data_IF_099963526022
#
_entry.id   IF_099963526022
#
_cell.length_a   1.000
_cell.length_b   1.000
_cell.length_c   1.000
_cell.angle_alpha   90.00
_cell.angle_beta   90.00
_cell.angle_gamma   90.00
#
_symmetry.space_group_name_H-M   'P 1'
#
loop_
_entity.id
_entity.type
_entity.pdbx_description
1 polymer ?
#
# COMPACT_ATOMS: atom_id res chain seq x y z
N UNK A 1 -18.50 7.34 -22.67
CA UNK A 1 -16.87 7.08 -22.50
C UNK A 1 -16.31 8.27 -22.25
N UNK A 2 -15.99 9.84 -22.44
CA UNK A 2 -15.38 10.81 -22.34
C UNK A 2 -15.83 11.04 -20.94
N UNK A 3 -16.74 11.26 -20.38
CA UNK A 3 -17.28 11.62 -19.46
C UNK A 3 -16.52 10.69 -17.75
N UNK A 4 -16.94 9.59 -18.32
CA UNK A 4 -16.52 8.02 -17.42
C UNK A 4 -14.58 8.48 -17.40
N UNK A 5 -13.50 8.95 -18.21
CA UNK A 5 -12.28 9.05 -17.55
C UNK A 5 -11.88 10.83 -17.24
N UNK A 6 -12.93 11.32 -17.06
CA UNK A 6 -12.89 12.49 -16.70
C UNK A 6 -13.08 12.15 -15.29
N UNK A 7 -14.34 11.42 -14.90
CA UNK A 7 -14.70 11.39 -13.52
C UNK A 7 -13.73 10.54 -12.71
N UNK A 8 -13.00 9.68 -13.14
CA UNK A 8 -11.84 8.92 -12.91
C UNK A 8 -10.55 9.71 -12.49
N UNK A 9 -10.17 10.63 -13.46
CA UNK A 9 -9.09 11.64 -12.62
C UNK A 9 -9.65 12.05 -11.85
N UNK A 10 -11.08 12.74 -11.76
CA UNK A 10 -11.08 13.63 -10.68
C UNK A 10 -11.48 12.85 -9.34
N UNK A 11 -12.21 11.78 -9.39
CA UNK A 11 -12.16 11.01 -8.42
C UNK A 11 -10.69 11.01 -7.94
N UNK A 12 -9.65 10.33 -8.48
CA UNK A 12 -8.40 10.03 -7.75
C UNK A 12 -7.73 11.06 -7.49
N UNK A 13 -7.66 12.17 -8.31
CA UNK A 13 -6.86 13.64 -8.10
C UNK A 13 -7.44 14.13 -6.73
N UNK A 14 -8.47 14.10 -6.65
CA UNK A 14 -9.75 14.57 -5.29
C UNK A 14 -9.14 13.36 -4.12
N UNK A 15 -9.28 12.03 -4.51
CA UNK A 15 -8.95 11.14 -3.18
C UNK A 15 -7.71 11.50 -3.06
N UNK A 16 -6.33 12.10 -4.05
CA UNK A 16 -4.77 12.42 -3.32
C UNK A 16 -4.70 13.36 -2.47
N UNK A 17 -5.79 14.55 -2.74
CA UNK A 17 -5.70 15.82 -2.20
C UNK A 17 -6.62 15.59 -1.32
N UNK A 18 -7.40 14.44 -0.71
CA UNK A 18 -8.15 13.76 0.36
C UNK A 18 -6.91 13.71 1.75
N UNK A 19 -5.73 12.83 1.31
CA UNK A 19 -4.70 12.71 1.95
C UNK A 19 -4.12 13.77 2.12
N UNK A 20 -4.14 15.12 1.76
CA UNK A 20 -3.47 16.38 2.62
C UNK A 20 -2.90 17.34 1.26
N UNK A 21 -2.67 18.29 1.44
CA UNK A 21 -2.52 19.13 0.71
C UNK A 21 -0.69 19.50 0.22
N UNK A 22 -0.57 18.40 -0.70
CA UNK A 22 0.40 18.29 -1.18
C UNK A 22 0.53 17.59 -3.00
N UNK A 23 1.39 18.14 -3.43
CA UNK A 23 1.96 17.52 -4.97
C UNK A 23 2.40 16.27 -5.07
N UNK A 24 2.60 15.68 -3.70
CA UNK A 24 3.03 13.83 -3.54
C UNK A 24 1.93 13.05 -3.41
N UNK A 25 0.61 13.64 -3.05
CA UNK A 25 -0.59 13.16 -3.08
C UNK A 25 -1.48 13.31 -4.48
N UNK A 26 -1.59 14.46 -4.99
CA UNK A 26 -2.10 14.88 -6.71
C UNK A 26 -0.63 13.75 -7.41
N UNK A 27 0.32 13.70 -7.36
CA UNK A 27 0.91 12.76 -8.21
C UNK A 27 0.98 11.33 -7.94
N UNK A 28 0.78 10.90 -6.49
CA UNK A 28 -0.37 9.65 -6.59
C UNK A 28 -1.53 9.32 -6.80
N UNK A 29 -2.63 10.44 -6.41
CA UNK A 29 -3.74 10.09 -7.46
C UNK A 29 -3.77 9.74 -8.75
N UNK A 30 -2.93 10.70 -9.51
CA UNK A 30 -2.41 11.10 -10.40
C UNK A 30 -2.24 9.36 -11.72
N UNK A 31 -0.94 8.53 -10.49
CA UNK A 31 -0.31 7.69 -10.96
C UNK A 31 -2.12 6.59 -11.10
N UNK A 32 -2.82 6.30 -10.08
CA UNK A 32 -3.10 5.68 -9.67
C UNK A 32 -4.95 5.98 -10.98
N UNK A 33 -5.16 7.32 -11.20
CA UNK A 33 -6.14 7.46 -12.40
C UNK A 33 -5.74 7.44 -13.52
N UNK A 34 -4.40 7.41 -14.23
CA UNK A 34 -3.70 6.83 -15.42
C UNK A 34 -3.30 5.17 -15.19
N UNK A 35 -3.03 4.78 -14.46
CA UNK A 35 -3.61 2.96 -14.27
C UNK A 35 -4.87 2.61 -14.47
N UNK A 36 -5.58 3.21 -13.83
CA UNK A 36 -6.86 2.78 -14.27
C UNK A 36 -7.89 3.12 -15.38
N UNK A 37 -7.14 4.47 -15.71
CA UNK A 37 -7.71 4.82 -17.57
C UNK A 37 -6.96 4.34 -18.00
N UNK A 38 -5.68 3.56 -18.44
CA UNK A 38 -4.98 2.74 -19.45
C UNK A 38 -5.70 1.18 -19.54
N UNK A 39 -5.74 0.80 -18.25
CA UNK A 39 -6.73 -0.54 -18.30
C UNK A 39 -7.74 -0.33 -18.60
N UNK A 40 -8.92 0.61 -18.58
CA UNK A 40 -10.23 0.63 -18.91
C UNK A 40 -10.07 0.73 -20.35
N UNK A 41 -8.85 1.94 -21.01
CA UNK A 41 -9.05 2.30 -22.55
C UNK A 41 -8.89 0.68 -23.55
N UNK A 42 -8.21 -0.40 -22.98
CA UNK A 42 -8.08 -1.79 -23.27
C UNK A 42 -8.93 -2.88 -23.04
N UNK A 43 -10.17 -2.36 -22.60
CA UNK A 43 -11.20 -3.09 -22.37
C UNK A 43 -11.00 -5.10 -22.49
N UNK A 44 -11.71 -4.86 -23.45
CA UNK A 44 -11.59 -6.86 -22.81
C UNK A 44 -10.19 -7.21 -23.29
N UNK A 45 -9.59 -6.67 -24.25
CA UNK A 45 -8.33 -6.96 -24.58
C UNK A 45 -7.51 -6.83 -23.60
N UNK A 46 -7.18 -6.03 -22.84
CA UNK A 46 -6.49 -6.08 -21.76
C UNK A 46 -5.12 -7.07 -22.13
N UNK A 47 -3.87 -6.27 -21.88
CA UNK A 47 -2.78 -6.88 -22.23
C UNK A 47 -2.61 -8.07 -21.02
N UNK A 48 -3.06 -7.46 -19.16
CA UNK A 48 -3.21 -8.23 -18.71
C UNK A 48 -3.93 -9.46 -18.31
N UNK A 49 -4.62 -9.52 -19.32
CA UNK A 49 -6.00 -10.93 -19.45
C UNK A 49 -4.63 -12.20 -19.98
N UNK A 50 -3.74 -11.18 -20.80
CA UNK A 50 -2.71 -12.03 -21.56
C UNK A 50 -1.70 -12.41 -20.60
N UNK A 51 -1.21 -12.05 -19.78
CA UNK A 51 -0.60 -12.41 -18.80
C UNK A 51 -0.36 -13.20 -18.01
N UNK A 52 0.00 -14.43 -17.27
CA UNK A 52 -0.15 -15.08 -16.41
C UNK A 52 -0.22 -14.62 -14.92
N UNK A 53 -1.29 -15.05 -14.47
CA UNK A 53 -1.65 -14.41 -13.38
C UNK A 53 -0.58 -14.04 -12.62
N UNK A 54 0.12 -15.05 -11.56
CA UNK A 54 1.06 -14.42 -11.37
C UNK A 54 2.35 -13.07 -11.60
N UNK A 55 2.65 -13.08 -12.75
CA UNK A 55 3.04 -11.93 -13.48
C UNK A 55 2.21 -10.67 -13.87
N UNK A 56 1.09 -11.13 -13.58
CA UNK A 56 0.19 -9.73 -13.78
C UNK A 56 0.09 -8.87 -12.08
N UNK A 57 -0.18 -10.22 -11.10
CA UNK A 57 0.33 -9.44 -9.79
C UNK A 57 1.18 -9.27 -9.37
N UNK A 58 2.87 -9.09 -9.98
CA UNK A 58 4.13 -8.97 -9.40
C UNK A 58 4.43 -7.56 -9.99
N UNK A 59 3.35 -7.23 -11.61
CA UNK A 59 3.36 -6.04 -12.20
C UNK A 59 2.68 -4.65 -11.22
N UNK A 60 0.95 -5.24 -10.93
CA UNK A 60 0.42 -4.16 -10.85
C UNK A 60 0.97 -3.93 -8.94
N UNK A 61 1.55 -5.02 -8.19
CA UNK A 61 2.31 -4.75 -7.03
C UNK A 61 3.43 -3.94 -6.80
N UNK A 62 4.36 -4.03 -8.03
CA UNK A 62 5.57 -3.33 -8.41
C UNK A 62 5.16 -1.39 -8.51
N UNK A 63 3.62 -1.38 -9.59
CA UNK A 63 3.46 0.14 -10.03
C UNK A 63 2.70 0.36 -8.30
N UNK A 64 1.95 -0.29 -7.49
CA UNK A 64 1.91 0.13 -6.20
C UNK A 64 2.73 0.52 -5.23
N UNK A 65 4.08 -0.31 -5.31
CA UNK A 65 4.75 -0.23 -4.05
C UNK A 65 5.71 1.23 -4.98
N UNK A 66 5.78 1.58 -6.27
CA UNK A 66 6.31 2.71 -7.10
C UNK A 66 5.31 4.50 -6.65
N UNK A 67 4.34 3.75 -6.38
CA UNK A 67 3.17 4.66 -6.49
C UNK A 67 3.37 4.96 -4.84
N UNK A 68 3.33 4.12 -3.97
CA UNK A 68 3.75 4.26 -2.47
C UNK A 68 4.86 5.45 -1.93
N UNK A 69 5.72 5.55 -3.15
CA UNK A 69 6.64 6.23 -2.31
C UNK A 69 6.34 7.77 -2.72
N UNK A 70 5.86 8.13 -3.39
CA UNK A 70 5.29 9.48 -3.31
C UNK A 70 4.07 9.95 -2.32
N UNK A 71 3.42 8.87 -2.13
CA UNK A 71 2.10 8.92 -0.45
C UNK A 71 2.93 8.74 0.66
N UNK A 72 4.48 8.28 0.47
CA UNK A 72 4.98 8.09 2.41
C UNK A 72 6.12 9.32 2.54
N UNK A 73 6.47 9.92 1.33
CA UNK A 73 7.40 10.82 1.57
C UNK A 73 7.52 12.06 1.56
N UNK A 74 8.18 12.95 2.47
CA UNK A 74 7.31 14.47 2.88
C UNK A 74 7.15 15.18 1.84
N UNK A 75 8.07 14.65 0.49
CA UNK A 75 8.45 15.72 -0.43
C UNK A 75 8.56 15.28 -1.91
N UNK A 76 8.45 16.29 -3.11
CA UNK A 76 8.63 15.15 -4.51
C UNK A 76 9.65 15.21 -4.82
N UNK A 77 10.88 16.04 -3.82
CA UNK A 77 12.51 15.84 -4.20
C UNK A 77 13.00 14.58 -3.61
N UNK A 78 12.17 14.19 -1.91
CA UNK A 78 12.35 13.21 -1.14
C UNK A 78 11.71 11.82 -1.99
N UNK A 79 10.99 11.86 -2.85
CA UNK A 79 10.58 10.87 -2.75
C UNK A 79 11.18 10.31 -4.22
N UNK A 80 11.33 11.53 -5.47
CA UNK A 80 12.43 11.09 -6.32
C UNK A 80 13.99 10.50 -5.41
N UNK A 81 14.48 11.45 -4.61
CA UNK A 81 15.47 10.78 -4.03
C UNK A 81 15.31 9.22 -3.72
N UNK A 82 14.08 8.77 -3.03
CA UNK A 82 13.84 7.32 -2.71
C UNK A 82 14.02 6.73 -4.12
N UNK A 83 13.23 6.92 -4.95
CA UNK A 83 13.26 6.10 -6.29
C UNK A 83 14.43 6.16 -6.72
N UNK A 84 15.62 6.88 -7.02
CA UNK A 84 16.67 6.79 -7.09
C UNK A 84 17.85 5.71 -6.42
N UNK A 85 17.60 5.55 -5.33
CA UNK A 85 18.24 5.15 -3.93
C UNK A 85 17.56 3.35 -4.91
N UNK A 86 16.06 2.79 -4.31
CA UNK A 86 15.20 1.83 -4.69
C UNK A 86 16.10 1.57 -6.20
N UNK A 87 16.41 2.38 -7.43
CA UNK A 87 17.14 1.50 -8.37
C UNK A 87 18.87 1.60 -8.62
N UNK A 88 19.45 1.68 -7.00
CA UNK A 88 20.85 1.74 -6.92
C UNK A 88 21.59 2.71 -7.53
N UNK A 89 21.01 3.67 -7.74
CA UNK A 89 21.37 5.06 -7.90
C UNK A 89 21.97 5.96 -7.03
N UNK A 90 21.68 5.28 -5.57
CA UNK A 90 21.76 6.20 -4.22
C UNK A 90 23.03 5.76 -3.76
N UNK A 91 23.64 6.96 -2.70
CA UNK A 91 25.25 6.07 -2.28
C UNK A 91 24.08 5.76 -1.13
N UNK A 92 25.00 4.50 -0.42
CA UNK A 92 24.27 3.78 0.60
C UNK A 92 24.91 4.94 2.12
N UNK A 93 24.02 5.45 2.62
CA UNK A 93 24.66 6.09 4.05
C UNK A 93 24.17 5.25 5.25
N UNK A 94 24.99 5.82 6.30
CA UNK A 94 24.37 4.66 7.59
C UNK A 94 23.43 4.74 7.68
N UNK A 95 22.28 5.26 7.56
CA UNK A 95 20.86 5.16 7.56
C UNK A 95 20.42 3.85 6.72
N UNK A 96 21.10 3.47 5.91
CA UNK A 96 21.03 2.17 4.82
C UNK A 96 21.35 1.27 5.67
N UNK A 97 22.01 1.12 6.78
CA UNK A 97 22.65 -0.17 7.44
C UNK A 97 21.46 -0.16 8.39
N UNK A 98 21.14 0.68 9.08
CA UNK A 98 19.72 0.96 10.44
C UNK A 98 18.87 0.47 9.64
N UNK A 99 18.17 0.59 8.44
CA UNK A 99 16.71 0.47 7.71
C UNK A 99 17.18 -1.17 7.70
N UNK A 100 18.24 -1.74 6.78
CA UNK A 100 18.61 -3.19 6.19
C UNK A 100 18.51 -4.00 7.57
N UNK A 101 19.32 -3.53 8.74
CA UNK A 101 19.49 -4.19 9.86
C UNK A 101 17.65 -4.60 10.81
N UNK A 102 17.14 -3.25 10.57
CA UNK A 102 15.75 -3.23 10.96
C UNK A 102 14.49 -4.19 10.09
N UNK A 103 14.53 -4.37 8.65
CA UNK A 103 13.98 -5.48 7.76
C UNK A 103 14.12 -6.55 8.04
N UNK A 104 15.58 -6.58 8.20
CA UNK A 104 16.04 -8.14 8.50
C UNK A 104 15.83 -8.28 10.20
N UNK A 105 15.37 -8.02 11.04
CA UNK A 105 15.14 -8.16 12.13
C UNK A 105 14.20 -9.64 12.29
N UNK A 106 14.90 -10.39 12.66
CA UNK A 106 13.73 -11.74 13.16
C UNK A 106 12.27 -11.45 13.36
N UNK A 107 12.08 -10.83 14.35
CA UNK A 107 10.63 -10.33 14.53
C UNK A 107 9.92 -9.77 13.11
N UNK A 108 10.09 -9.20 12.67
CA UNK A 108 9.69 -8.35 11.07
C UNK A 108 9.63 -9.29 9.89
N UNK A 109 10.58 -10.28 10.00
CA UNK A 109 10.43 -11.21 8.83
C UNK A 109 9.34 -12.68 9.39
N UNK A 110 9.18 -12.52 10.91
CA UNK A 110 8.38 -14.03 11.11
C UNK A 110 6.53 -13.15 10.60
N UNK A 111 6.74 -11.55 11.48
CA UNK A 111 5.28 -11.26 11.08
C UNK A 111 4.88 -10.48 9.28
N UNK A 112 5.98 -10.28 8.94
CA UNK A 112 6.07 -10.32 7.25
C UNK A 112 5.08 -11.87 6.68
N UNK A 113 5.82 -13.21 6.85
CA UNK A 113 5.66 -13.92 7.29
C UNK A 113 4.40 -14.78 7.42
N UNK A 114 3.79 -14.32 8.68
CA UNK A 114 2.27 -14.35 9.14
C UNK A 114 1.68 -13.71 8.20
N UNK A 115 1.54 -12.72 8.37
CA UNK A 115 0.89 -11.75 6.78
C UNK A 115 0.61 -11.92 5.44
N UNK A 116 1.70 -12.56 5.11
CA UNK A 116 1.93 -13.24 3.98
C UNK A 116 0.43 -14.69 3.89
N UNK A 117 1.23 -15.41 4.72
CA UNK A 117 0.32 -16.73 5.36
C UNK A 117 -1.40 -16.26 4.99
N UNK A 118 -1.63 -15.13 5.90
CA UNK A 118 -3.52 -14.52 6.18
C UNK A 118 -3.73 -14.52 4.98
N UNK A 119 -2.32 -13.11 4.11
CA UNK A 119 -3.39 -12.85 3.03
C UNK A 119 -3.48 -13.79 1.79
N UNK A 120 -2.71 -14.74 1.69
CA UNK A 120 -2.99 -15.73 0.41
C UNK A 120 -3.27 -16.93 1.10
N UNK A 121 -2.99 -17.37 2.59
CA UNK A 121 -3.84 -18.98 3.00
C UNK A 121 -5.33 -18.66 3.24
N UNK A 122 -5.84 -17.51 3.61
CA UNK A 122 -7.60 -17.52 4.03
C UNK A 122 -8.30 -17.24 2.60
N UNK A 123 -9.03 -18.06 2.82
CA UNK A 123 -9.86 -18.42 1.76
C UNK A 123 -10.69 -17.23 1.53
N UNK A 124 -11.47 -16.96 2.60
CA UNK A 124 -12.40 -16.21 3.38
C UNK A 124 -11.44 -14.19 3.07
N UNK A 125 -12.66 -13.32 3.15
CA UNK A 125 -12.07 -12.09 3.52
C UNK A 125 -12.59 -11.78 4.93
N UNK A 126 -12.45 -10.94 5.66
CA UNK A 126 -12.84 -10.69 6.77
C UNK A 126 -14.32 -10.15 7.04
N UNK A 127 -15.13 -10.07 6.01
CA UNK A 127 -16.55 -9.72 6.25
C UNK A 127 -17.33 -11.67 6.29
N UNK A 128 -16.16 -12.31 5.49
CA UNK A 128 -17.13 -13.65 5.42
C UNK A 128 -16.67 -14.10 6.69
N UNK A 129 -15.59 -14.13 7.30
CA UNK A 129 -15.58 -14.71 8.86
C UNK A 129 -16.08 -13.84 9.95
N UNK A 130 -16.70 -12.47 10.09
CA UNK A 130 -17.34 -11.45 10.89
C UNK A 130 -18.81 -11.87 10.62
N UNK A 131 -19.28 -12.23 9.37
CA UNK A 131 -20.66 -12.24 9.42
C UNK A 131 -21.22 -13.39 9.89
N UNK A 132 -20.63 -14.40 10.42
CA UNK A 132 -21.16 -15.37 11.07
C UNK A 132 -20.47 -15.73 12.30
N UNK A 133 -20.55 -14.61 13.11
CA UNK A 133 -20.23 -14.85 14.78
C UNK A 133 -20.06 -16.18 15.51
N UNK A 134 -19.35 -16.88 15.29
CA UNK A 134 -19.21 -17.94 17.04
C UNK A 134 -18.61 -17.48 17.95
N UNK A 135 -18.82 -18.27 19.21
CA UNK A 135 -17.85 -17.42 20.30
C UNK A 135 -16.48 -17.16 19.87
N UNK A 136 -15.93 -18.72 19.01
CA UNK A 136 -14.37 -19.01 18.80
C UNK A 136 -13.96 -17.56 18.22
N UNK A 137 -15.05 -17.28 16.99
CA UNK A 137 -14.58 -16.29 16.17
C UNK A 137 -14.61 -14.88 17.04
N UNK A 138 -15.58 -14.39 18.03
CA UNK A 138 -15.45 -13.32 18.42
C UNK A 138 -14.37 -13.23 19.53
N UNK A 139 -14.12 -13.88 20.27
CA UNK A 139 -12.75 -14.29 20.85
C UNK A 139 -11.76 -14.05 20.00
N UNK A 140 -11.69 -14.64 18.75
CA UNK A 140 -10.17 -14.18 18.19
C UNK A 140 -10.04 -12.69 17.60
N UNK A 141 -11.33 -12.19 17.47
CA UNK A 141 -11.54 -10.92 16.90
C UNK A 141 -10.93 -9.59 18.18
N UNK A 142 -11.71 -10.21 19.47
CA UNK A 142 -10.99 -9.29 20.44
C UNK A 142 -9.92 -9.49 20.85
N UNK A 143 -9.29 -10.58 20.81
CA UNK A 143 -8.04 -11.03 21.26
C UNK A 143 -7.18 -10.36 19.79
N UNK A 144 -7.57 -9.97 18.66
CA UNK A 144 -7.11 -9.20 17.87
C UNK A 144 -6.85 -7.94 17.94
N UNK A 145 -8.04 -7.27 18.51
CA UNK A 145 -8.35 -5.90 19.21
C UNK A 145 -7.44 -5.52 20.31
N UNK A 146 -7.58 -6.42 21.10
CA UNK A 146 -6.29 -6.58 22.73
C UNK A 146 -5.06 -6.23 21.90
N UNK A 147 -4.48 -6.80 21.16
CA UNK A 147 -2.96 -7.33 20.79
C UNK A 147 -2.93 -6.10 20.17
N UNK A 148 -3.96 -5.21 19.48
CA UNK A 148 -3.83 -4.00 18.57
C UNK A 148 -3.82 -3.45 19.17
N UNK A 149 -4.43 -2.70 20.60
CA UNK A 149 -4.58 -1.71 21.42
C UNK A 149 -2.91 -1.95 22.25
N UNK A 150 -2.49 -2.74 23.16
CA UNK A 150 -1.11 -2.98 23.08
C UNK A 150 -0.12 -2.60 22.06
N UNK A 151 -0.09 -2.92 21.38
CA UNK A 151 0.92 -2.78 19.90
C UNK A 151 0.75 -1.09 19.46
N UNK A 152 -0.51 -0.75 19.86
CA UNK A 152 -0.81 0.70 19.50
C UNK A 152 0.22 1.65 20.70
N UNK A 153 -0.61 0.89 21.79
CA UNK A 153 0.06 2.00 23.11
C UNK A 153 2.16 1.81 23.29
N UNK A 154 2.44 0.56 23.01
CA UNK A 154 3.93 0.41 22.67
C UNK A 154 4.54 1.69 21.77
N UNK A 155 3.87 2.41 21.09
CA UNK A 155 4.94 3.10 20.06
C UNK A 155 4.50 4.49 20.56
N UNK A 156 5.91 4.91 20.34
CA UNK A 156 6.38 5.89 20.29
C UNK A 156 5.79 7.47 19.45
N UNK A 157 5.77 6.99 18.24
CA UNK A 157 4.86 7.55 17.57
C UNK A 157 3.79 7.92 16.63
N UNK A 158 3.10 9.05 16.60
CA UNK A 158 1.68 9.00 15.75
C UNK A 158 1.75 8.06 14.54
N UNK A 159 0.95 7.22 14.56
CA UNK A 159 0.78 5.60 13.05
C UNK A 159 -0.14 6.66 12.32
N UNK A 160 -1.09 7.55 12.79
CA UNK A 160 -1.31 8.36 11.88
C UNK A 160 -0.98 9.22 10.97
N UNK A 161 -1.25 9.27 9.57
CA UNK A 161 -0.43 10.03 8.77
C UNK A 161 -1.18 11.56 8.65
N UNK A 162 -2.68 11.11 8.91
CA UNK A 162 -3.36 12.60 8.58
C UNK A 162 -3.31 13.49 10.02
N UNK A 163 -2.43 13.13 10.81
CA UNK A 163 -2.10 14.48 11.91
C UNK A 163 -0.98 15.13 11.93
N UNK A 164 -0.01 15.08 10.69
CA UNK A 164 0.71 15.98 10.41
C UNK A 164 0.44 17.48 9.98
N UNK A 165 -0.67 18.05 10.82
CA UNK A 165 -1.12 19.40 10.34
C UNK A 165 -0.38 20.45 11.31
#
# INVERSE_FOLDING_TARGET
>A
ERRTYVNLALVMLFGGLWHGASWNFVVWGAIHGLMLGFERSQGKNSIYRRLPRPVGIAITFGLVCFAWVFFRAPTLPAALAHLQAMAGLGAAGDAALAVRALAWAPYNLVMIGVAALVVWGAPWQTWDFTRRLSPVRAAIVVGCLLLALVELSTQSYNPFIYFLF
#
